data_IF_226501289655
#
_entry.id   IF_226501289655
#
_cell.length_a   1.000
_cell.length_b   1.000
_cell.length_c   1.000
_cell.angle_alpha   90.00
_cell.angle_beta   90.00
_cell.angle_gamma   90.00
#
_symmetry.space_group_name_H-M   'P 1'
#
loop_
_entity.id
_entity.type
_entity.pdbx_description
1 polymer ?
#
# COMPACT_ATOMS: atom_id res chain seq x y z
N UNK A 1 4.55 5.85 -0.63
CA UNK A 1 4.69 4.51 -0.20
C UNK A 1 5.92 3.60 -0.48
N UNK A 2 5.85 3.27 -1.78
CA UNK A 2 7.20 2.37 -2.02
C UNK A 2 8.07 2.52 -1.62
N UNK A 3 9.43 3.95 -1.90
CA UNK A 3 10.49 4.19 -1.80
C UNK A 3 10.56 4.11 -0.34
N UNK A 4 9.76 5.09 0.25
CA UNK A 4 9.84 5.27 1.98
C UNK A 4 9.65 4.25 3.06
N UNK A 5 8.45 2.77 2.55
CA UNK A 5 8.24 2.13 3.31
C UNK A 5 9.24 0.79 2.91
N UNK A 6 10.06 1.18 1.60
CA UNK A 6 11.73 -0.02 1.83
C UNK A 6 12.26 0.44 2.53
N UNK A 7 12.62 1.59 3.08
CA UNK A 7 13.46 1.64 3.64
C UNK A 7 13.17 1.95 5.35
N UNK A 8 11.99 1.70 5.99
CA UNK A 8 11.63 1.52 7.07
C UNK A 8 12.40 0.02 7.95
N UNK A 9 13.02 0.75 8.78
CA UNK A 9 13.46 -0.58 9.80
C UNK A 9 12.26 -1.38 9.93
N UNK A 10 12.69 -3.04 9.67
CA UNK A 10 11.95 -3.97 9.81
C UNK A 10 11.07 -3.85 8.86
N UNK A 11 11.11 -3.21 7.73
CA UNK A 11 10.44 -4.02 6.58
C UNK A 11 11.27 -4.70 5.56
N UNK A 12 10.53 -6.15 5.39
CA UNK A 12 11.96 -7.11 4.72
C UNK A 12 10.83 -7.46 3.19
N UNK A 13 9.49 -6.86 3.05
CA UNK A 13 9.57 -7.17 1.63
C UNK A 13 7.97 -5.84 1.41
N UNK A 14 8.27 -5.19 0.57
CA UNK A 14 7.54 -4.53 -0.47
C UNK A 14 7.03 -4.46 -1.52
N UNK A 15 6.20 -5.40 -2.12
CA UNK A 15 6.12 -5.40 -3.96
C UNK A 15 4.45 -4.88 -3.94
N UNK A 16 4.81 -3.93 -5.42
CA UNK A 16 3.76 -3.73 -6.33
C UNK A 16 3.38 -3.70 -6.89
N UNK A 17 2.22 -4.56 -7.82
CA UNK A 17 2.28 -5.24 -8.92
C UNK A 17 0.65 -4.40 -9.58
N UNK A 18 0.94 -3.91 -10.63
CA UNK A 18 -0.13 -4.04 -11.43
C UNK A 18 -1.10 -5.34 -11.99
N UNK A 19 -2.18 -5.35 -11.92
CA UNK A 19 -2.92 -6.40 -12.93
C UNK A 19 -3.74 -5.88 -13.92
N UNK A 20 -3.37 -6.94 -15.56
CA UNK A 20 -2.98 -6.02 -16.45
C UNK A 20 -4.72 -6.93 -17.37
N UNK A 21 -5.78 -6.46 -18.19
CA UNK A 21 -6.22 -7.50 -18.92
C UNK A 21 -5.65 -7.94 -20.36
N UNK A 22 -6.00 -8.29 -21.48
CA UNK A 22 -5.05 -8.57 -22.18
C UNK A 22 -5.52 -7.28 -23.40
N UNK A 23 -6.13 -6.39 -23.28
CA UNK A 23 -6.05 -5.43 -23.70
C UNK A 23 -5.08 -4.14 -22.85
N UNK A 24 -4.14 -4.43 -21.82
CA UNK A 24 -3.15 -3.95 -21.30
C UNK A 24 -4.10 -2.86 -20.26
N UNK A 25 -5.55 -2.68 -20.22
CA UNK A 25 -5.69 -1.98 -18.94
C UNK A 25 -5.78 -2.87 -17.37
N UNK A 26 -5.56 -1.94 -16.78
CA UNK A 26 -4.89 -2.14 -15.35
C UNK A 26 -6.32 -2.95 -14.70
N UNK A 27 -6.94 -3.65 -13.88
CA UNK A 27 -7.86 -4.14 -13.56
C UNK A 27 -8.03 -4.30 -11.86
N UNK A 28 -6.64 -4.41 -11.25
CA UNK A 28 -6.45 -4.23 -9.86
C UNK A 28 -5.17 -4.30 -9.82
N UNK A 29 -4.85 -4.04 -8.32
CA UNK A 29 -3.56 -3.46 -7.40
C UNK A 29 -3.14 -4.66 -6.61
N UNK A 30 -2.11 -4.92 -6.83
CA UNK A 30 -1.75 -6.36 -5.68
C UNK A 30 -0.86 -5.86 -4.71
N UNK A 31 -0.98 -6.07 -3.13
CA UNK A 31 0.82 -5.08 -2.58
C UNK A 31 0.61 -6.63 -1.62
N UNK A 32 1.95 -6.54 -1.77
CA UNK A 32 2.59 -7.90 -0.39
C UNK A 32 3.56 -6.78 0.33
N UNK A 33 3.39 -6.95 1.77
CA UNK A 33 3.84 -6.57 2.21
C UNK A 33 4.84 -7.39 3.58
N UNK A 34 5.86 -7.75 3.92
CA UNK A 34 6.39 -8.79 4.69
C UNK A 34 7.38 -8.07 5.55
N UNK A 35 7.01 -7.93 7.03
CA UNK A 35 8.06 -7.10 8.03
C UNK A 35 7.95 -7.89 9.30
N UNK A 36 9.37 -7.57 10.05
CA UNK A 36 10.39 -8.86 10.90
C UNK A 36 8.98 -9.19 11.96
N UNK A 37 8.56 -7.99 12.44
CA UNK A 37 7.48 -8.13 13.35
C UNK A 37 5.90 -7.27 13.48
N UNK A 38 5.42 -7.48 14.56
CA UNK A 38 4.15 -6.74 14.49
C UNK A 38 4.69 -5.07 14.66
N UNK A 39 5.67 -4.69 15.93
CA UNK A 39 5.86 -3.81 16.25
C UNK A 39 6.54 -2.67 14.72
N UNK A 40 7.24 -3.85 13.76
CA UNK A 40 7.32 -2.87 12.35
C UNK A 40 6.19 -2.49 12.10
N UNK A 41 5.33 -3.23 11.93
CA UNK A 41 4.08 -3.27 11.09
C UNK A 41 3.30 -2.42 11.96
N UNK A 42 3.37 -2.17 13.27
CA UNK A 42 2.83 -1.19 13.48
C UNK A 42 3.53 0.52 13.50
N UNK A 43 4.58 0.12 13.71
CA UNK A 43 5.86 1.74 13.08
C UNK A 43 4.59 2.23 11.93
N UNK A 44 4.90 1.51 10.72
CA UNK A 44 4.67 1.74 9.34
C UNK A 44 3.39 2.15 9.42
N UNK A 45 2.43 1.72 10.14
CA UNK A 45 1.09 2.62 9.95
C UNK A 45 1.08 4.33 11.17
N UNK A 46 2.23 4.42 11.31
CA UNK A 46 1.96 5.64 12.28
C UNK A 46 2.76 6.82 11.65
N UNK A 47 4.12 5.93 10.12
CA UNK A 47 4.52 6.91 9.37
C UNK A 47 3.81 8.08 8.38
N UNK A 48 3.66 9.32 8.38
CA UNK A 48 3.40 10.35 7.56
C UNK A 48 3.35 9.73 6.21
N UNK A 49 4.00 8.83 5.40
CA UNK A 49 3.19 8.50 4.16
C UNK A 49 2.65 7.49 3.76
N UNK A 50 2.56 6.94 4.99
CA UNK A 50 1.14 5.77 5.17
C UNK A 50 -0.09 6.64 5.71
N UNK A 51 0.12 7.13 6.52
CA UNK A 51 -1.29 8.39 6.52
C UNK A 51 -1.65 9.25 5.40
N UNK A 52 -0.86 9.54 4.42
CA UNK A 52 -0.90 10.34 3.66
C UNK A 52 -1.56 9.52 2.05
N UNK A 53 -1.12 8.06 2.40
CA UNK A 53 -1.91 6.98 1.36
C UNK A 53 -3.38 6.65 1.71
N UNK A 54 -3.75 6.55 2.76
CA UNK A 54 -4.82 6.38 3.36
C UNK A 54 -5.56 6.86 3.62
N UNK A 55 -5.13 8.58 3.30
CA UNK A 55 -6.75 9.43 3.35
C UNK A 55 -6.70 9.32 1.96
N UNK A 56 -5.88 9.77 0.84
CA UNK A 56 -6.06 9.43 -0.57
C UNK A 56 -7.43 8.54 -0.86
N UNK A 57 -7.01 7.05 -0.28
CA UNK A 57 -8.03 6.33 -0.88
C UNK A 57 -9.37 6.14 0.10
N UNK A 58 -9.66 6.82 1.09
CA UNK A 58 -10.96 7.06 1.80
C UNK A 58 -11.61 8.21 1.05
N UNK A 59 -10.84 8.74 -0.06
CA UNK A 59 -11.38 9.83 -0.82
C UNK A 59 -12.34 8.96 -2.35
N UNK A 60 -11.27 7.99 -2.27
CA UNK A 60 -11.98 7.09 -3.11
C UNK A 60 -13.06 6.02 -3.43
N UNK A 61 -13.37 5.80 -2.01
CA UNK A 61 -13.98 4.75 -1.57
C UNK A 61 -14.94 5.78 -1.08
N UNK A 62 -15.18 7.00 -0.91
CA UNK A 62 -16.25 7.85 -1.02
C UNK A 62 -17.73 7.74 -2.23
N UNK A 63 -17.50 7.11 -2.99
CA UNK A 63 -18.60 6.93 -4.34
C UNK A 63 -19.61 5.87 -3.51
N UNK A 64 -20.74 6.49 -3.53
CA UNK A 64 -21.93 5.16 -3.05
C UNK A 64 -22.06 4.07 -3.72
N UNK A 65 -22.08 2.94 -3.14
CA UNK A 65 -22.65 1.58 -3.12
C UNK A 65 -24.56 2.25 -3.99
N UNK A 66 -24.38 1.25 -5.02
CA UNK A 66 -25.63 0.88 -6.14
C UNK A 66 -25.72 1.96 -6.78
#
# INVERSE_FOLDING_TARGET
MIKPTRSEEGNELYNFYEEKNKDGKIISFHLFEIYKNSGALDFHRKTTHYKDYRSKIDDFWKSPER
#
